data_IF_717315954922
#
_entry.id   IF_717315954922
#
_cell.length_a   1.000
_cell.length_b   1.000
_cell.length_c   1.000
_cell.angle_alpha   90.00
_cell.angle_beta   90.00
_cell.angle_gamma   90.00
#
_symmetry.space_group_name_H-M   'P 1'
#
loop_
_entity.id
_entity.type
_entity.pdbx_description
1 polymer ?
#
# COMPACT_ATOMS: atom_id res chain seq x y z
N UNK A 1 -7.19 5.80 12.91
CA UNK A 1 -6.24 4.81 11.75
C UNK A 1 -6.32 5.32 10.44
N UNK A 2 -5.11 5.88 10.10
CA UNK A 2 -4.81 5.87 8.45
C UNK A 2 -5.41 5.36 7.79
N UNK A 3 -6.37 4.99 6.55
CA UNK A 3 -5.89 4.32 5.64
C UNK A 3 -5.43 4.49 4.65
N UNK A 4 -4.76 3.38 4.12
CA UNK A 4 -3.96 3.33 2.71
C UNK A 4 -4.41 2.71 1.21
N UNK A 5 -4.66 3.34 0.35
CA UNK A 5 -5.06 2.97 -1.04
C UNK A 5 -3.41 2.51 -2.07
N UNK A 6 -3.57 1.33 -2.05
CA UNK A 6 -2.20 1.00 -2.87
C UNK A 6 -2.67 0.02 -3.67
N UNK A 7 -2.02 1.07 -5.13
CA UNK A 7 -2.04 0.44 -6.50
C UNK A 7 -1.29 -0.27 -7.33
N UNK A 8 -1.20 -1.25 -7.39
CA UNK A 8 -0.28 -1.88 -7.98
C UNK A 8 -0.09 -1.97 -9.39
N UNK A 9 1.03 -1.95 -10.18
CA UNK A 9 1.25 -1.56 -11.35
C UNK A 9 2.49 -2.64 -12.00
N UNK A 10 2.68 -2.72 -13.10
CA UNK A 10 4.02 -3.45 -13.51
C UNK A 10 5.45 -2.73 -12.71
N UNK A 11 5.35 -1.27 -13.18
CA UNK A 11 6.42 -1.02 -13.13
C UNK A 11 6.50 0.52 -11.83
N UNK A 12 5.63 0.34 -11.69
CA UNK A 12 5.41 1.66 -10.33
C UNK A 12 3.94 1.11 -9.47
N UNK A 13 4.01 1.78 -8.25
CA UNK A 13 2.90 1.87 -7.26
C UNK A 13 2.63 2.92 -6.81
N UNK A 14 1.29 3.05 -6.97
CA UNK A 14 1.06 4.50 -6.03
C UNK A 14 0.12 4.24 -4.67
N UNK A 15 0.91 4.83 -3.38
CA UNK A 15 0.27 4.92 -2.45
C UNK A 15 -0.48 5.91 -2.41
N UNK A 16 -1.73 6.08 -1.44
CA UNK A 16 -2.26 6.83 -1.23
C UNK A 16 -2.66 6.97 0.21
N UNK A 17 -2.30 7.64 1.09
CA UNK A 17 -2.40 7.74 2.50
C UNK A 17 -3.57 8.43 3.10
N UNK A 18 -4.94 7.98 3.06
CA UNK A 18 -5.78 9.27 4.21
C UNK A 18 -6.03 9.39 5.28
N UNK A 19 -6.16 10.07 6.39
CA UNK A 19 -7.04 10.23 7.40
C UNK A 19 -8.14 9.80 7.68
N UNK A 20 -8.65 9.50 8.78
CA UNK A 20 -10.26 9.23 9.09
C UNK A 20 -10.98 9.80 8.49
N UNK A 21 -10.59 11.08 8.23
CA UNK A 21 -11.73 11.95 7.66
C UNK A 21 -11.93 11.55 5.88
N UNK A 22 -11.30 10.78 5.52
CA UNK A 22 -10.81 10.45 3.99
C UNK A 22 -10.42 11.87 3.10
N UNK A 23 -9.95 12.58 4.38
CA UNK A 23 -8.70 13.39 3.28
C UNK A 23 -7.41 12.70 3.15
N UNK A 24 -6.55 13.00 2.18
CA UNK A 24 -5.72 12.96 1.49
C UNK A 24 -4.23 13.12 2.05
N UNK A 25 -4.13 12.53 3.10
CA UNK A 25 -2.52 13.63 3.65
C UNK A 25 -1.00 12.94 3.15
N UNK A 26 -1.26 11.77 2.17
CA UNK A 26 -0.02 11.78 1.51
C UNK A 26 -0.20 11.16 -0.20
N UNK A 27 0.57 11.33 -1.10
CA UNK A 27 0.41 10.79 -1.80
C UNK A 27 1.74 10.33 -2.97
N UNK A 28 1.94 8.89 -2.57
CA UNK A 28 3.54 8.82 -3.70
C UNK A 28 3.49 7.69 -4.89
N UNK A 29 4.21 8.32 -5.28
CA UNK A 29 4.64 6.94 -7.02
C UNK A 29 5.71 6.26 -6.75
N UNK A 30 6.30 5.18 -6.26
CA UNK A 30 7.27 4.56 -6.11
C UNK A 30 7.57 3.27 -7.27
N UNK A 31 9.16 3.13 -8.07
CA UNK A 31 8.92 2.18 -8.38
C UNK A 31 8.27 1.29 -7.82
N UNK A 32 8.32 0.07 -8.64
CA UNK A 32 8.02 -1.34 -7.83
C UNK A 32 8.90 -2.23 -7.49
N UNK A 33 9.68 -1.62 -6.66
CA UNK A 33 10.98 -2.02 -6.07
C UNK A 33 11.08 -1.94 -4.87
N UNK A 34 11.81 -3.54 -4.19
CA UNK A 34 10.79 -3.57 -2.83
C UNK A 34 11.71 -2.85 -2.01
N UNK A 35 13.12 -2.82 -1.74
CA UNK A 35 13.35 -1.36 -1.37
C UNK A 35 12.76 -0.44 -1.11
N UNK A 36 12.55 0.31 -1.95
CA UNK A 36 11.12 1.48 -2.15
C UNK A 36 10.02 1.46 -1.50
N UNK A 37 9.22 0.57 -1.85
CA UNK A 37 8.47 -0.08 -1.44
C UNK A 37 8.71 -0.16 0.98
N UNK A 38 9.64 -0.55 0.71
CA UNK A 38 9.92 -0.93 2.17
C UNK A 38 9.92 0.29 3.03
N UNK A 39 10.85 1.49 2.51
CA UNK A 39 11.65 2.41 2.90
C UNK A 39 10.44 3.11 3.02
N UNK A 40 9.44 3.30 2.04
CA UNK A 40 8.14 4.26 2.58
C UNK A 40 7.26 3.83 3.03
N UNK A 41 7.25 2.55 3.51
CA UNK A 41 6.15 1.83 4.35
C UNK A 41 6.77 2.27 5.82
N UNK A 42 8.32 1.66 5.69
CA UNK A 42 9.03 2.11 7.04
C UNK A 42 8.80 3.56 7.60
N UNK A 43 8.55 4.62 6.09
CA UNK A 43 8.53 6.03 6.33
C UNK A 43 6.96 6.13 7.26
N UNK A 44 6.13 5.72 7.23
CA UNK A 44 4.99 5.60 7.78
C UNK A 44 4.72 5.01 9.28
N UNK A 45 4.11 5.85 10.30
CA UNK A 45 4.23 5.51 11.49
C UNK A 45 3.15 5.19 12.26
N UNK A 46 2.91 4.18 12.87
CA UNK A 46 1.49 3.80 13.92
C UNK A 46 0.69 2.56 13.07
N UNK A 47 -0.28 1.93 13.38
CA UNK A 47 -1.13 1.25 12.98
C UNK A 47 -1.92 1.40 12.29
N UNK A 48 -2.49 0.75 10.60
CA UNK A 48 -2.50 0.85 9.36
C UNK A 48 -3.64 -0.17 9.02
N UNK A 49 -4.86 0.49 7.95
CA UNK A 49 -5.05 -0.21 7.09
C UNK A 49 -4.98 -0.33 5.67
N UNK A 50 -4.66 -1.21 5.12
CA UNK A 50 -4.27 -0.79 3.55
C UNK A 50 -5.22 -1.74 2.81
N UNK A 51 -5.95 -0.59 1.59
CA UNK A 51 -6.69 -1.67 0.55
C UNK A 51 -5.76 -1.79 -0.33
N UNK A 52 -5.05 -3.33 -1.00
CA UNK A 52 -4.33 -3.26 -1.59
C UNK A 52 -4.98 -3.99 -3.19
N UNK A 53 -5.30 -3.17 -3.90
CA UNK A 53 -6.06 -3.31 -5.97
C UNK A 53 -4.92 -3.55 -6.59
N UNK A 54 -4.68 -5.20 -6.80
CA UNK A 54 -3.61 -5.56 -7.17
C UNK A 54 -3.60 -6.26 -8.69
N UNK A 55 -3.19 -5.35 -9.51
CA UNK A 55 -3.79 -5.80 -10.99
C UNK A 55 -2.93 -6.28 -11.83
N UNK A 56 -1.68 -6.96 -11.10
CA UNK A 56 -0.70 -7.72 -11.76
C UNK A 56 -0.20 -8.71 -9.81
N UNK A 57 0.01 -10.06 -10.32
CA UNK A 57 0.56 -11.21 -9.64
C UNK A 57 1.49 -11.13 -8.54
N UNK A 58 1.60 -10.03 -7.61
CA UNK A 58 2.71 -9.69 -6.86
C UNK A 58 2.68 -10.40 -5.22
N UNK A 59 2.17 -11.63 -5.51
CA UNK A 59 2.32 -12.50 -4.18
C UNK A 59 3.59 -12.27 -3.15
N UNK A 60 4.60 -11.57 -3.08
CA UNK A 60 5.46 -11.31 -2.24
C UNK A 60 5.19 -9.97 -2.16
N UNK A 61 4.43 -9.02 -2.58
CA UNK A 61 3.95 -7.84 -1.75
C UNK A 61 2.95 -8.03 -0.45
N UNK A 62 1.96 -9.07 -0.76
CA UNK A 62 1.04 -9.55 0.43
C UNK A 62 2.42 -10.16 1.49
N UNK A 63 2.82 -10.55 0.92
CA UNK A 63 3.92 -11.57 2.36
C UNK A 63 4.39 -10.09 3.13
N UNK A 64 4.52 -9.27 2.52
CA UNK A 64 5.16 -8.25 2.91
C UNK A 64 4.57 -7.44 3.69
N UNK A 65 2.97 -6.83 3.49
CA UNK A 65 2.35 -6.58 3.88
C UNK A 65 1.44 -6.90 5.37
N UNK A 66 1.66 -8.65 5.22
CA UNK A 66 1.05 -8.96 6.46
C UNK A 66 2.17 -8.76 7.52
N UNK A 67 3.23 -9.08 7.21
CA UNK A 67 4.84 -8.93 8.20
C UNK A 67 4.28 -7.64 8.74
N UNK A 68 3.89 -6.56 7.76
CA UNK A 68 4.15 -5.16 8.53
C UNK A 68 2.45 -4.60 9.39
N UNK A 69 1.70 -5.76 9.80
CA UNK A 69 0.62 -6.00 10.29
C UNK A 69 -0.34 -4.80 9.78
N UNK A 70 -0.41 -4.83 8.02
CA UNK A 70 -1.43 -3.90 7.53
C UNK A 70 -2.64 -5.40 7.44
N UNK A 71 -3.70 -4.85 7.60
CA UNK A 71 -5.08 -5.44 7.24
C UNK A 71 -4.94 -4.70 5.74
N UNK A 72 -4.81 -6.32 4.82
CA UNK A 72 -5.14 -6.10 3.53
C UNK A 72 -6.40 -6.33 3.10
N UNK A 73 -7.30 -5.78 2.55
CA UNK A 73 -8.39 -5.42 1.54
C UNK A 73 -8.75 -5.93 0.53
N UNK A 74 -8.56 -6.67 -0.11
CA UNK A 74 -8.35 -7.03 -1.53
C UNK A 74 -9.45 -7.08 -2.23
N UNK A 75 -9.87 -5.92 -2.94
CA UNK A 75 -11.00 -4.95 -4.07
C UNK A 75 -10.32 -5.71 -5.56
N UNK A 76 -10.73 -6.81 -5.80
CA UNK A 76 -10.48 -6.92 -7.19
C UNK A 76 -11.71 -6.47 -8.08
N UNK A 77 -11.49 -5.84 -8.61
CA UNK A 77 -12.56 -5.27 -9.08
C UNK A 77 -12.01 -6.31 -10.98
N UNK A 78 -12.87 -6.92 -11.47
CA UNK A 78 -13.14 -7.99 -12.26
C UNK A 78 -13.40 -7.40 -13.63
#
# INVERSE_FOLDING_TARGET
MPYIGIDLHKEYTHFVVLNQNGDIIKRARIPLEREAVINFISELEGPRVAALEATCNCYWFYDLAEKMAVRLDLSSSA
#
